data_IF_989098323157
#
_entry.id   IF_989098323157
#
_cell.length_a   1.000
_cell.length_b   1.000
_cell.length_c   1.000
_cell.angle_alpha   90.00
_cell.angle_beta   90.00
_cell.angle_gamma   90.00
#
_symmetry.space_group_name_H-M   'P 1'
#
loop_
_entity.id
_entity.type
_entity.pdbx_description
1 polymer ?
#
# COMPACT_ATOMS: atom_id res chain seq x y z
N UNK A 1 19.92 0.10 36.13
CA UNK A 1 18.39 -0.95 36.40
C UNK A 1 17.18 0.00 36.38
N UNK A 2 17.38 0.86 37.51
CA UNK A 2 15.99 1.48 37.49
C UNK A 2 15.05 2.03 36.55
N UNK A 3 16.24 3.17 36.02
CA UNK A 3 15.70 3.88 34.79
C UNK A 3 15.37 3.27 33.73
N UNK A 4 15.84 2.30 33.26
CA UNK A 4 15.53 1.18 32.44
C UNK A 4 14.21 0.76 33.02
N UNK A 5 13.94 0.40 33.82
CA UNK A 5 12.77 -0.08 34.76
C UNK A 5 11.58 0.85 34.27
N UNK A 6 11.79 1.81 34.45
CA UNK A 6 10.89 2.99 34.42
C UNK A 6 10.34 2.80 33.06
N UNK A 7 11.66 3.31 32.01
CA UNK A 7 11.35 3.78 30.72
C UNK A 7 10.38 2.57 30.16
N UNK A 8 11.32 1.35 30.37
CA UNK A 8 10.14 -0.29 29.99
C UNK A 8 8.31 -0.33 30.52
N UNK A 9 8.49 0.46 32.03
CA UNK A 9 6.80 0.19 32.36
C UNK A 9 6.22 1.32 31.94
N UNK A 10 6.60 2.52 30.98
CA UNK A 10 5.86 3.33 30.48
C UNK A 10 5.36 2.83 29.16
N UNK A 11 6.65 2.40 28.43
CA UNK A 11 6.03 1.49 27.16
C UNK A 11 5.46 0.31 26.99
N UNK A 12 5.30 0.10 28.04
CA UNK A 12 4.26 -1.38 28.48
C UNK A 12 2.90 -0.97 28.25
N UNK A 13 2.91 0.39 29.22
CA UNK A 13 1.63 0.91 29.66
C UNK A 13 1.04 1.51 28.52
N UNK A 14 1.91 1.88 27.52
CA UNK A 14 1.62 2.79 26.19
C UNK A 14 1.04 1.20 25.51
N UNK A 15 1.77 0.39 25.05
CA UNK A 15 0.89 -0.70 24.51
C UNK A 15 -0.02 -1.69 25.58
N UNK A 16 -0.23 -1.45 26.30
CA UNK A 16 -1.85 -2.10 27.21
C UNK A 16 -2.63 -0.95 26.42
N UNK A 17 -2.26 0.64 26.31
CA UNK A 17 -3.50 1.08 26.29
C UNK A 17 -3.95 1.28 24.50
N UNK A 18 -3.01 0.32 23.95
CA UNK A 18 -3.52 -0.54 22.25
C UNK A 18 -4.74 -0.98 22.05
N UNK A 19 -4.89 -1.46 23.42
CA UNK A 19 -6.70 -1.99 23.46
C UNK A 19 -7.87 -1.72 23.74
N UNK A 20 -7.80 0.21 24.01
CA UNK A 20 -8.69 1.28 24.34
C UNK A 20 -9.05 1.40 22.87
N UNK A 21 -10.75 2.12 22.70
CA UNK A 21 -10.85 2.74 21.59
C UNK A 21 -10.10 4.03 21.51
N UNK A 22 -10.02 4.81 22.00
CA UNK A 22 -9.77 6.08 22.11
C UNK A 22 -8.30 5.97 21.26
N UNK A 23 -7.16 5.51 22.58
CA UNK A 23 -6.05 5.82 22.41
C UNK A 23 -5.44 4.83 21.64
N UNK A 24 -6.25 3.75 20.89
CA UNK A 24 -5.77 2.32 20.29
C UNK A 24 -5.16 2.74 19.08
N UNK A 25 -5.84 3.59 18.45
CA UNK A 25 -5.95 3.63 17.39
C UNK A 25 -4.57 4.60 16.96
N UNK A 26 -4.37 5.51 17.87
CA UNK A 26 -3.08 6.12 17.57
C UNK A 26 -1.45 5.45 17.89
N UNK A 27 -1.96 4.35 18.96
CA UNK A 27 -1.09 3.82 19.52
C UNK A 27 -0.77 2.47 18.16
N UNK A 28 -1.50 1.88 17.63
CA UNK A 28 -1.17 1.04 16.60
C UNK A 28 -0.48 1.59 15.13
N UNK A 29 -1.31 2.59 15.05
CA UNK A 29 -0.21 3.62 13.73
C UNK A 29 1.08 4.04 14.06
N UNK A 30 1.48 4.75 15.37
CA UNK A 30 2.06 5.07 15.98
C UNK A 30 3.76 3.59 15.88
N UNK A 31 3.09 2.68 16.59
CA UNK A 31 4.12 1.45 16.20
C UNK A 31 4.30 1.25 14.50
N UNK A 32 3.06 1.00 13.60
CA UNK A 32 2.99 0.69 12.27
C UNK A 32 4.36 1.54 11.93
N UNK A 33 4.44 2.91 12.13
CA UNK A 33 5.20 4.14 11.66
C UNK A 33 6.71 3.96 12.19
N UNK A 34 6.44 3.90 13.03
CA UNK A 34 8.10 3.60 14.16
C UNK A 34 8.85 2.05 13.40
N UNK A 35 8.12 1.22 12.80
CA UNK A 35 8.68 -0.01 11.68
C UNK A 35 9.03 0.23 11.03
N UNK A 36 8.28 0.54 10.22
CA UNK A 36 8.74 1.60 8.54
C UNK A 36 9.70 2.67 8.80
N UNK A 37 9.98 3.37 9.93
CA UNK A 37 10.90 4.30 9.98
C UNK A 37 12.11 3.80 10.63
N UNK A 38 12.16 2.36 11.05
CA UNK A 38 13.46 1.72 11.66
C UNK A 38 13.77 0.55 10.49
N UNK A 39 13.12 0.09 9.71
CA UNK A 39 13.78 -0.51 8.23
C UNK A 39 14.21 0.32 7.33
N UNK A 40 13.45 2.05 7.26
CA UNK A 40 14.03 2.45 6.25
C UNK A 40 15.00 3.01 7.02
N UNK A 41 15.71 3.06 8.37
CA UNK A 41 17.12 3.61 9.57
C UNK A 41 17.72 3.09 9.36
N UNK A 42 17.67 1.31 9.34
CA UNK A 42 18.78 0.26 8.71
C UNK A 42 19.31 0.40 7.50
N UNK A 43 18.62 0.65 6.26
CA UNK A 43 19.02 0.72 4.99
C UNK A 43 20.08 2.39 5.22
N UNK A 44 19.75 3.21 5.52
CA UNK A 44 20.12 4.50 5.99
C UNK A 44 21.62 4.50 6.87
N UNK A 45 21.83 3.18 7.56
CA UNK A 45 23.37 3.08 8.79
C UNK A 45 24.45 2.90 8.12
N UNK A 46 24.39 2.29 6.79
CA UNK A 46 25.31 1.92 5.71
C UNK A 46 25.68 3.32 5.60
N UNK A 47 25.34 4.68 5.36
CA UNK A 47 25.75 5.65 4.86
C UNK A 47 26.07 6.67 6.09
N UNK A 48 25.42 6.48 7.03
CA UNK A 48 25.62 7.34 8.60
C UNK A 48 27.16 6.70 8.79
N UNK A 49 27.44 5.28 8.99
CA UNK A 49 28.71 4.46 9.11
C UNK A 49 30.30 4.81 8.37
N UNK A 50 29.44 5.04 6.94
CA UNK A 50 30.36 5.79 5.74
C UNK A 50 31.03 6.85 6.47
N UNK A 51 30.19 7.90 6.37
CA UNK A 51 30.25 9.47 6.57
C UNK A 51 30.99 9.50 8.19
N UNK A 52 30.34 8.79 9.19
CA UNK A 52 30.92 8.64 10.71
C UNK A 52 32.69 8.54 10.79
N UNK A 53 32.81 7.21 9.99
CA UNK A 53 34.32 6.78 9.58
C UNK A 53 35.29 8.13 9.12
N UNK A 54 34.60 8.48 8.21
CA UNK A 54 35.25 9.63 7.39
C UNK A 54 35.66 10.61 8.36
N UNK A 55 34.37 10.83 9.21
CA UNK A 55 34.93 12.59 9.84
C UNK A 55 35.63 11.96 10.92
N UNK A 56 35.78 10.85 11.76
CA UNK A 56 36.83 10.32 12.37
C UNK A 56 37.86 10.66 11.95
N UNK A 57 38.17 10.16 10.89
CA UNK A 57 39.86 9.92 10.22
C UNK A 57 40.06 11.27 9.71
N UNK A 58 39.14 12.30 9.11
CA UNK A 58 39.48 13.36 9.13
C UNK A 58 39.81 14.27 10.43
N UNK A 59 39.63 13.90 11.56
CA UNK A 59 39.84 14.52 12.94
C UNK A 59 39.32 15.99 12.94
N UNK A 60 37.80 15.66 12.71
CA UNK A 60 36.72 16.72 12.49
C UNK A 60 36.96 17.70 13.78
N UNK A 61 37.70 17.37 14.88
CA UNK A 61 37.40 18.23 16.27
C UNK A 61 38.88 17.62 17.14
N UNK A 62 40.12 18.34 16.53
CA UNK A 62 41.35 17.82 17.45
C UNK A 62 41.04 18.33 18.98
N UNK A 63 40.11 18.95 19.71
CA UNK A 63 40.43 19.56 20.98
C UNK A 63 38.72 19.46 21.41
N UNK A 64 38.06 18.71 20.99
CA UNK A 64 36.82 18.19 22.03
C UNK A 64 36.86 16.81 22.01
N UNK A 65 36.88 16.34 23.29
CA UNK A 65 36.34 14.97 23.81
C UNK A 65 35.39 14.00 22.90
N UNK A 66 34.64 14.46 21.88
CA UNK A 66 33.35 14.37 20.94
C UNK A 66 34.07 12.83 20.25
N UNK A 67 35.47 13.02 19.52
CA UNK A 67 36.14 12.05 18.49
C UNK A 67 36.84 11.19 18.88
N UNK A 68 37.37 11.00 20.45
CA UNK A 68 38.33 10.55 21.32
C UNK A 68 38.23 8.57 20.88
N UNK A 69 36.86 8.51 20.98
CA UNK A 69 36.19 7.43 20.70
C UNK A 69 35.28 6.93 19.20
N UNK A 70 35.45 5.44 18.70
CA UNK A 70 34.62 5.09 17.55
C UNK A 70 33.38 5.83 17.46
N UNK A 71 32.70 5.04 18.69
CA UNK A 71 31.40 5.51 19.41
C UNK A 71 30.83 6.56 19.49
N UNK A 72 31.92 7.82 20.06
CA UNK A 72 31.63 9.78 19.95
C UNK A 72 31.40 9.94 18.80
N UNK A 73 32.03 9.58 17.41
CA UNK A 73 31.86 9.99 16.39
C UNK A 73 30.63 9.43 15.89
N UNK A 74 29.97 8.06 15.92
CA UNK A 74 28.74 7.99 15.32
C UNK A 74 27.65 8.52 15.80
N UNK A 75 27.74 9.29 17.07
CA UNK A 75 26.90 9.83 17.82
C UNK A 75 26.89 11.45 17.46
N UNK A 76 28.04 12.16 17.48
CA UNK A 76 28.57 13.40 16.88
C UNK A 76 27.82 13.52 15.57
N UNK A 77 27.89 12.43 14.78
CA UNK A 77 27.42 12.83 13.37
C UNK A 77 26.08 12.08 12.88
N UNK A 78 25.36 11.68 14.41
CA UNK A 78 24.06 11.44 14.20
C UNK A 78 23.50 12.72 15.03
N UNK A 79 23.81 13.21 15.72
CA UNK A 79 23.32 14.84 16.57
C UNK A 79 23.55 16.18 15.51
N UNK A 80 24.53 15.57 14.22
CA UNK A 80 24.82 16.70 12.96
C UNK A 80 24.11 16.90 11.71
N UNK A 81 23.12 15.28 11.91
CA UNK A 81 21.90 15.08 11.19
C UNK A 81 20.60 15.62 12.10
N UNK A 82 20.67 15.56 12.70
CA UNK A 82 19.10 16.08 13.46
C UNK A 82 19.70 17.84 14.15
N UNK A 83 20.27 18.44 14.28
CA UNK A 83 20.34 19.93 14.45
C UNK A 83 21.02 20.70 13.43
N UNK A 84 21.54 19.52 12.30
CA UNK A 84 22.19 20.60 10.92
C UNK A 84 23.44 20.89 11.24
N UNK A 85 24.13 21.81 10.46
CA UNK A 85 25.46 22.56 10.81
C UNK A 85 25.84 24.15 10.88
N UNK A 86 24.57 24.07 12.26
CA UNK A 86 24.74 25.35 13.14
C UNK A 86 25.72 25.27 14.24
N UNK A 87 26.60 23.67 14.29
CA UNK A 87 27.36 23.89 14.80
C UNK A 87 28.92 24.61 13.88
N UNK A 88 28.87 25.51 13.17
CA UNK A 88 29.35 26.57 12.27
C UNK A 88 30.73 26.45 13.38
N UNK A 89 30.97 26.96 14.33
CA UNK A 89 32.00 26.67 15.22
C UNK A 89 32.54 25.43 15.14
N UNK A 90 32.17 24.28 15.48
CA UNK A 90 32.58 23.32 15.45
C UNK A 90 33.92 22.69 13.92
N UNK A 91 33.19 23.27 13.04
CA UNK A 91 34.34 23.44 11.69
C UNK A 91 34.88 24.69 11.08
N UNK A 92 34.26 26.00 11.34
CA UNK A 92 34.85 26.98 10.96
C UNK A 92 36.16 27.40 12.68
N UNK A 93 36.14 27.35 13.55
CA UNK A 93 36.76 27.28 14.37
C UNK A 93 38.25 26.17 14.47
N UNK A 94 38.17 25.18 14.18
CA UNK A 94 39.11 24.11 13.72
C UNK A 94 39.98 24.08 12.39
N UNK A 95 38.77 25.27 11.71
CA UNK A 95 39.31 25.57 9.94
C UNK A 95 40.45 26.96 10.41
N UNK A 96 39.81 27.77 10.71
CA UNK A 96 40.69 29.38 11.36
C UNK A 96 42.03 28.84 12.44
N UNK A 97 42.24 28.32 13.02
CA UNK A 97 43.41 27.56 14.27
C UNK A 97 43.85 26.77 13.53
N UNK A 98 43.77 25.97 12.09
CA UNK A 98 44.35 25.42 11.66
C UNK A 98 45.03 23.65 12.01
N UNK A 99 43.89 23.27 13.05
CA UNK A 99 44.09 22.01 13.41
C UNK A 99 43.28 21.16 12.83
N UNK A 100 43.23 21.07 11.26
CA UNK A 100 42.32 20.42 10.80
C UNK A 100 44.04 19.55 10.01
N UNK A 101 43.81 18.26 9.91
CA UNK A 101 45.04 17.25 9.38
C UNK A 101 44.64 17.37 7.70
N UNK A 102 43.69 17.58 7.05
CA UNK A 102 43.28 17.70 5.69
C UNK A 102 42.21 18.95 5.70
N UNK A 103 42.22 20.10 4.96
CA UNK A 103 41.41 20.94 5.53
C UNK A 103 40.42 20.90 4.13
N UNK A 104 41.05 20.79 3.17
CA UNK A 104 40.63 20.82 2.14
C UNK A 104 39.31 19.56 1.82
N UNK A 105 39.83 18.94 1.80
CA UNK A 105 39.01 17.29 2.35
C UNK A 105 38.01 17.30 3.20
N UNK A 106 38.08 18.26 4.11
CA UNK A 106 37.37 18.08 5.04
C UNK A 106 35.87 19.27 4.67
N UNK A 107 36.42 20.36 4.16
CA UNK A 107 35.47 20.92 3.43
C UNK A 107 34.10 19.73 2.33
N UNK A 108 34.89 19.48 1.47
CA UNK A 108 34.66 18.86 0.74
C UNK A 108 33.33 17.63 1.22
N UNK A 109 33.50 16.91 2.34
CA UNK A 109 33.04 15.69 2.67
C UNK A 109 31.91 16.53 3.24
N UNK A 110 32.51 17.29 4.19
CA UNK A 110 31.49 18.38 4.79
C UNK A 110 30.16 18.45 3.86
N UNK A 111 30.31 19.68 2.93
CA UNK A 111 29.30 19.73 1.46
C UNK A 111 28.62 18.56 1.45
N UNK A 112 29.07 17.66 0.84
CA UNK A 112 28.51 16.25 0.38
C UNK A 112 27.87 15.70 1.76
N UNK A 113 28.41 15.92 3.10
CA UNK A 113 27.29 15.39 4.24
C UNK A 113 25.66 16.29 4.28
N UNK A 114 25.77 17.67 4.20
CA UNK A 114 25.15 18.92 4.31
C UNK A 114 23.93 18.41 2.67
N UNK A 115 24.78 18.35 1.84
CA UNK A 115 23.52 18.02 0.86
C UNK A 115 22.98 16.44 0.64
N UNK A 116 24.00 15.34 1.02
CA UNK A 116 23.34 13.95 0.57
C UNK A 116 22.57 13.66 1.82
N UNK A 117 23.22 13.90 3.28
CA UNK A 117 21.90 13.44 4.18
C UNK A 117 20.56 14.22 4.45
N UNK A 118 20.56 15.56 4.53
CA UNK A 118 19.31 16.14 5.03
C UNK A 118 18.32 15.65 4.18
N UNK A 119 18.44 15.74 2.71
CA UNK A 119 17.95 15.71 1.45
C UNK A 119 17.43 14.53 0.89
N UNK A 120 18.08 13.17 1.22
CA UNK A 120 18.24 12.21 1.13
C UNK A 120 17.15 11.49 2.22
N UNK A 121 17.51 11.68 3.70
CA UNK A 121 17.14 11.38 4.71
C UNK A 121 15.76 11.77 5.28
N UNK A 122 16.21 13.07 5.08
CA UNK A 122 14.63 14.03 6.05
C UNK A 122 13.40 13.75 4.86
N UNK A 123 13.92 14.16 3.19
CA UNK A 123 13.09 14.26 2.61
C UNK A 123 12.37 12.90 2.15
N UNK A 124 12.70 11.72 2.17
CA UNK A 124 12.22 10.47 2.16
C UNK A 124 11.70 9.72 3.14
N UNK A 125 12.23 10.19 4.33
CA UNK A 125 11.72 9.91 5.45
C UNK A 125 10.23 10.49 5.91
N UNK A 126 10.43 11.40 5.29
CA UNK A 126 8.57 12.59 5.18
C UNK A 126 7.94 12.41 4.57
N UNK A 127 8.56 11.84 3.14
CA UNK A 127 8.21 11.23 1.62
C UNK A 127 7.08 10.17 1.82
N UNK A 128 7.77 8.81 2.95
CA UNK A 128 7.55 7.73 3.32
C UNK A 128 6.72 7.67 4.08
N UNK A 129 6.84 8.28 5.03
CA UNK A 129 5.55 8.54 6.09
C UNK A 129 4.16 9.09 5.62
N UNK A 130 4.51 10.35 4.27
CA UNK A 130 3.13 11.19 4.14
C UNK A 130 2.20 9.83 3.34
N UNK A 131 3.56 9.56 2.73
CA UNK A 131 2.56 8.81 1.15
C UNK A 131 2.01 7.05 1.93
N UNK A 132 2.64 7.08 2.90
CA UNK A 132 2.40 5.64 3.71
C UNK A 132 0.87 5.50 4.86
N UNK A 133 0.55 6.90 5.05
CA UNK A 133 -0.18 7.17 6.69
C UNK A 133 -1.49 6.61 6.19
N UNK A 134 -2.02 6.74 4.73
CA UNK A 134 -2.96 6.21 4.59
C UNK A 134 -3.36 4.95 4.66
N UNK A 135 -2.31 4.25 3.91
CA UNK A 135 -2.45 2.70 3.88
C UNK A 135 -2.56 2.26 5.47
N UNK A 136 -1.55 2.71 6.19
CA UNK A 136 -1.17 2.24 7.88
C UNK A 136 -2.54 2.79 8.57
N UNK A 137 -3.15 4.08 8.12
CA UNK A 137 -4.16 4.17 9.09
C UNK A 137 -5.60 3.17 8.60
N UNK A 138 -5.60 2.55 7.27
CA UNK A 138 -6.85 1.74 7.35
C UNK A 138 -6.76 0.16 7.84
N UNK A 139 -4.95 0.19 7.48
CA UNK A 139 -4.79 -1.33 8.37
C UNK A 139 -5.08 -1.37 9.82
N UNK A 140 -4.40 -0.32 10.04
CA UNK A 140 -4.36 0.45 11.67
C UNK A 140 -5.84 0.21 12.40
N UNK A 141 -6.62 0.86 11.83
CA UNK A 141 -8.73 0.66 11.79
C UNK A 141 -8.58 -1.05 12.02
N UNK A 142 -8.30 -1.66 10.99
CA UNK A 142 -9.02 -3.42 10.73
C UNK A 142 -8.06 -3.95 11.98
N UNK A 143 -6.80 -3.77 12.13
CA UNK A 143 -6.28 -4.23 13.21
C UNK A 143 -6.46 -4.20 14.40
N UNK A 144 -6.92 -3.07 14.97
CA UNK A 144 -7.49 -2.23 16.21
C UNK A 144 -8.78 -3.16 16.10
N UNK A 145 -10.10 -3.51 15.30
CA UNK A 145 -11.14 -4.24 15.19
C UNK A 145 -10.80 -5.37 15.59
N UNK A 146 -9.98 -5.83 15.03
CA UNK A 146 -9.67 -7.48 15.21
C UNK A 146 -9.34 -7.87 16.72
N UNK A 147 -8.21 -6.97 17.10
CA UNK A 147 -8.07 -6.89 18.29
C UNK A 147 -9.10 -6.95 19.40
N UNK A 148 -10.18 -5.77 18.92
CA UNK A 148 -11.05 -5.82 19.89
C UNK A 148 -12.16 -7.08 19.78
N UNK A 149 -12.23 -7.50 18.56
CA UNK A 149 -13.00 -8.65 18.55
C UNK A 149 -12.64 -9.98 19.66
N UNK A 150 -11.34 -10.25 19.51
CA UNK A 150 -10.02 -11.27 20.18
C UNK A 150 -9.72 -11.59 21.55
N UNK A 151 -9.78 -9.69 22.05
CA UNK A 151 -10.13 -9.31 23.53
C UNK A 151 -11.90 -10.10 23.96
N UNK A 152 -12.43 -9.74 23.01
CA UNK A 152 -13.93 -10.13 23.58
C UNK A 152 -13.95 -11.45 23.44
N UNK A 153 -13.53 -12.38 22.73
CA UNK A 153 -13.58 -13.75 22.54
C UNK A 153 -13.06 -14.09 23.51
N UNK A 154 -11.90 -13.53 23.89
CA UNK A 154 -11.15 -14.45 25.04
C UNK A 154 -11.14 -13.78 26.69
N UNK A 155 -12.34 -12.73 26.56
CA UNK A 155 -12.83 -12.58 27.87
C UNK A 155 -14.18 -13.69 27.95
N UNK A 156 -14.68 -13.71 26.88
CA UNK A 156 -16.01 -14.31 27.25
C UNK A 156 -15.79 -16.28 27.16
N UNK A 157 -14.63 -16.30 26.83
CA UNK A 157 -13.85 -17.83 26.60
C UNK A 157 -13.64 -18.09 28.61
N UNK A 158 -12.95 -16.99 29.43
CA UNK A 158 -12.69 -17.02 30.61
C UNK A 158 -13.57 -16.83 31.29
N UNK A 159 -14.80 -16.16 31.30
CA UNK A 159 -15.78 -15.92 32.06
C UNK A 159 -16.95 -16.89 32.37
N UNK A 160 -16.73 -17.36 33.59
CA UNK A 160 -18.01 -18.30 34.17
C UNK A 160 -19.64 -18.24 33.78
N UNK A 161 -20.20 -19.17 32.95
CA UNK A 161 -21.34 -19.12 32.22
C UNK A 161 -22.45 -18.49 32.92
N UNK A 162 -22.50 -18.25 34.09
CA UNK A 162 -23.59 -17.68 34.94
C UNK A 162 -23.40 -16.02 34.83
N UNK A 163 -22.34 -15.37 34.59
CA UNK A 163 -21.94 -14.06 33.92
C UNK A 163 -22.32 -13.52 32.65
N UNK A 164 -21.66 -13.99 31.59
CA UNK A 164 -21.85 -14.50 30.61
C UNK A 164 -23.86 -14.63 29.95
N UNK A 165 -24.32 -15.32 30.53
CA UNK A 165 -25.71 -15.93 30.19
C UNK A 165 -26.82 -14.76 31.44
N UNK A 166 -26.08 -13.92 31.82
CA UNK A 166 -26.97 -12.76 32.62
C UNK A 166 -26.55 -11.11 31.81
N UNK A 167 -25.28 -11.24 30.87
CA UNK A 167 -25.40 -10.24 30.78
C UNK A 167 -25.61 -10.37 28.95
N UNK A 168 -25.75 -11.37 28.66
CA UNK A 168 -25.75 -11.54 27.43
C UNK A 168 -27.56 -10.73 26.78
N UNK A 169 -27.51 -10.22 25.79
CA UNK A 169 -28.68 -9.70 25.03
C UNK A 169 -28.57 -9.94 23.84
N UNK A 170 -29.83 -10.77 23.34
CA UNK A 170 -29.49 -11.15 21.53
C UNK A 170 -30.73 -9.40 21.17
N UNK A 171 -31.18 -8.57 21.18
CA UNK A 171 -31.59 -7.85 21.44
C UNK A 171 -31.41 -6.25 21.52
N UNK A 172 -30.85 -5.50 20.91
CA UNK A 172 -30.78 -4.21 21.56
C UNK A 172 -31.59 -3.32 21.21
N UNK A 173 -32.64 -2.34 21.41
CA UNK A 173 -33.31 -1.10 20.70
C UNK A 173 -32.27 0.01 20.86
N UNK A 174 -32.39 0.65 19.63
CA UNK A 174 -31.55 2.05 19.83
C UNK A 174 -32.58 2.92 20.04
N UNK A 175 -32.86 4.34 20.66
CA UNK A 175 -33.46 5.21 20.37
C UNK A 175 -32.97 6.26 19.79
N UNK A 176 -32.51 6.42 18.17
CA UNK A 176 -32.05 7.61 17.82
C UNK A 176 -32.29 9.52 18.76
N UNK A 177 -33.47 9.72 18.93
CA UNK A 177 -33.56 10.85 19.87
C UNK A 177 -34.03 10.92 21.32
N UNK A 178 -33.36 9.86 22.03
CA UNK A 178 -33.60 9.71 23.16
C UNK A 178 -31.74 9.47 23.79
N UNK A 179 -31.24 10.67 24.01
CA UNK A 179 -29.83 10.70 24.65
C UNK A 179 -30.24 10.55 25.93
N UNK A 180 -30.08 9.35 26.64
CA UNK A 180 -30.29 8.92 27.95
C UNK A 180 -28.95 8.60 28.32
N UNK A 181 -27.48 9.23 28.02
CA UNK A 181 -26.96 9.18 28.05
C UNK A 181 -26.43 10.75 29.57
N UNK A 182 -25.60 9.92 30.82
CA UNK A 182 -25.09 10.61 31.65
C UNK A 182 -23.83 11.87 31.29
N UNK A 183 -23.72 12.70 32.00
CA UNK A 183 -22.56 14.06 31.99
C UNK A 183 -21.51 13.07 31.47
N UNK A 184 -21.01 12.04 32.23
CA UNK A 184 -19.98 11.39 31.75
C UNK A 184 -19.54 11.07 30.32
N UNK A 185 -20.75 10.48 29.78
CA UNK A 185 -20.81 9.85 28.41
C UNK A 185 -20.97 10.67 27.16
N UNK A 186 -21.74 11.99 27.81
CA UNK A 186 -21.25 13.34 26.59
C UNK A 186 -20.48 13.82 26.66
N UNK A 187 -19.60 13.89 27.41
CA UNK A 187 -18.11 14.33 27.84
C UNK A 187 -16.88 13.61 27.08
N UNK A 188 -16.98 12.03 27.24
CA UNK A 188 -16.37 10.77 26.52
C UNK A 188 -16.69 10.98 25.37
N UNK A 189 -17.99 11.41 24.71
CA UNK A 189 -18.63 11.78 23.00
C UNK A 189 -18.04 12.90 22.65
N UNK A 190 -17.78 13.81 23.20
CA UNK A 190 -17.22 15.27 23.17
C UNK A 190 -15.95 15.08 23.00
N UNK A 191 -15.20 13.80 23.85
CA UNK A 191 -13.74 14.18 23.22
C UNK A 191 -13.69 13.13 21.99
N UNK A 192 -14.48 11.83 22.07
CA UNK A 192 -13.87 10.96 20.31
C UNK A 192 -14.46 11.78 19.15
N UNK A 193 -15.15 13.02 19.22
CA UNK A 193 -15.87 13.36 18.23
C UNK A 193 -14.64 14.67 18.51
N UNK A 194 -13.96 15.40 19.21
CA UNK A 194 -12.50 16.56 18.85
C UNK A 194 -11.58 15.58 18.26
N UNK A 195 -11.54 14.43 18.47
CA UNK A 195 -10.24 13.31 18.11
C UNK A 195 -10.39 12.54 16.74
N UNK A 196 -11.68 13.25 15.98
CA UNK A 196 -11.52 12.55 14.65
C UNK A 196 -12.14 11.11 14.69
N UNK A 197 -12.05 10.54 16.01
CA UNK A 197 -12.39 9.18 16.42
C UNK A 197 -14.40 8.78 15.92
N UNK A 198 -14.01 8.39 14.54
CA UNK A 198 -15.68 8.38 13.83
C UNK A 198 -15.71 6.98 14.32
N UNK A 199 -16.50 6.92 15.55
CA UNK A 199 -17.37 5.74 15.54
C UNK A 199 -18.64 6.18 14.46
N UNK A 200 -18.90 5.17 13.67
CA UNK A 200 -19.85 5.11 12.72
C UNK A 200 -21.39 5.34 12.79
N UNK A 201 -21.77 6.24 14.23
CA UNK A 201 -22.63 6.00 14.65
C UNK A 201 -23.28 6.76 14.97
N UNK A 202 -22.78 8.31 14.57
CA UNK A 202 -23.10 9.65 14.60
C UNK A 202 -23.62 10.20 13.53
N UNK A 203 -24.82 10.39 13.39
CA UNK A 203 -25.35 10.78 11.75
C UNK A 203 -25.44 12.40 11.12
N UNK A 204 -24.10 12.94 12.13
CA UNK A 204 -24.34 14.46 11.73
C UNK A 204 -22.57 15.00 12.09
N UNK A 205 -22.35 14.39 10.32
CA UNK A 205 -21.07 15.64 9.64
C UNK A 205 -21.20 14.79 7.98
N UNK A 206 -22.27 14.93 7.41
CA UNK A 206 -22.19 14.95 6.13
C UNK A 206 -21.13 15.35 4.84
N UNK A 207 -21.04 16.85 5.46
CA UNK A 207 -20.33 17.34 4.09
C UNK A 207 -18.61 17.53 3.66
N UNK A 208 -17.67 16.77 5.01
CA UNK A 208 -16.18 16.74 4.07
C UNK A 208 -16.01 15.42 4.67
N UNK A 209 -16.48 14.17 4.87
CA UNK A 209 -16.01 12.95 4.81
C UNK A 209 -16.92 11.88 3.90
N UNK A 210 -17.88 12.28 3.16
CA UNK A 210 -18.28 11.80 1.70
C UNK A 210 -17.03 11.66 0.76
N UNK A 211 -15.95 12.45 0.50
CA UNK A 211 -15.27 12.27 -0.69
C UNK A 211 -14.60 10.96 -0.45
N UNK A 212 -13.88 11.07 0.98
CA UNK A 212 -12.99 9.88 0.91
C UNK A 212 -13.35 8.15 1.31
N UNK A 213 -15.02 8.34 1.85
CA UNK A 213 -15.81 7.56 1.91
C UNK A 213 -16.35 6.95 0.77
N UNK A 214 -16.91 7.97 -0.09
CA UNK A 214 -17.19 7.47 -1.41
C UNK A 214 -16.13 6.98 -1.93
N UNK A 215 -14.93 7.64 -1.95
CA UNK A 215 -13.92 6.78 -2.99
C UNK A 215 -13.90 5.77 -3.02
N UNK A 216 -13.31 4.94 -1.57
CA UNK A 216 -13.65 3.83 -0.72
C UNK A 216 -14.66 2.95 -1.19
N UNK A 217 -15.89 3.42 -1.36
CA UNK A 217 -17.18 2.27 -1.58
C UNK A 217 -17.40 2.36 -3.12
N UNK A 218 -16.78 3.77 -3.51
CA UNK A 218 -16.87 3.44 -5.00
C UNK A 218 -16.00 2.64 -5.72
N UNK A 219 -14.48 2.27 -5.17
CA UNK A 219 -13.82 1.32 -5.49
C UNK A 219 -14.14 0.24 -5.53
N UNK A 220 -14.54 -0.02 -4.20
CA UNK A 220 -15.34 -1.79 -4.17
C UNK A 220 -16.97 -1.65 -4.93
N UNK A 221 -17.46 -0.39 -5.04
CA UNK A 221 -19.00 -0.88 -6.04
C UNK A 221 -18.53 -1.24 -7.24
N UNK A 222 -17.46 -0.40 -7.69
CA UNK A 222 -16.83 -0.44 -9.05
C UNK A 222 -15.90 -1.74 -9.10
N UNK A 223 -15.39 -2.10 -7.97
CA UNK A 223 -14.86 -3.52 -8.26
C UNK A 223 -15.58 -4.66 -8.66
N UNK A 224 -17.05 -4.60 -7.55
CA UNK A 224 -18.24 -5.24 -7.84
C UNK A 224 -18.97 -5.42 -8.98
N UNK A 225 -19.11 -4.00 -10.18
CA UNK A 225 -19.48 -3.80 -11.21
C UNK A 225 -18.88 -3.94 -12.33
N UNK A 226 -17.07 -3.87 -11.90
CA UNK A 226 -16.12 -4.57 -13.00
C UNK A 226 -16.52 -6.07 -12.70
N UNK A 227 -16.71 -6.74 -12.20
CA UNK A 227 -16.90 -8.50 -12.12
C UNK A 227 -18.29 -9.05 -12.26
N UNK A 228 -19.22 -7.86 -12.29
CA UNK A 228 -20.43 -8.03 -12.70
C UNK A 228 -20.38 -7.74 -14.41
N UNK A 229 -19.26 -7.19 -15.07
CA UNK A 229 -19.36 -6.66 -16.62
C UNK A 229 -18.43 -7.84 -16.83
N UNK A 230 -17.70 -8.27 -16.26
CA UNK A 230 -16.70 -9.44 -16.82
C UNK A 230 -17.82 -10.79 -16.36
N UNK A 231 -18.45 -10.79 -15.76
CA UNK A 231 -19.28 -12.12 -16.05
C UNK A 231 -20.66 -11.94 -17.29
N UNK A 232 -20.96 -10.78 -17.49
CA UNK A 232 -21.91 -10.38 -18.37
C UNK A 232 -20.87 -10.62 -19.87
N UNK A 233 -19.64 -9.96 -20.05
CA UNK A 233 -18.84 -10.68 -20.96
C UNK A 233 -18.50 -11.92 -21.33
N UNK A 234 -18.30 -12.34 -20.33
CA UNK A 234 -18.46 -14.22 -20.73
C UNK A 234 -19.53 -14.93 -20.80
N UNK A 235 -20.67 -14.47 -20.34
CA UNK A 235 -21.77 -15.05 -20.80
C UNK A 235 -21.85 -14.18 -22.73
N UNK A 236 -21.97 -13.33 -22.87
CA UNK A 236 -21.97 -12.55 -24.05
C UNK A 236 -20.93 -13.34 -24.88
N UNK A 237 -19.90 -13.77 -24.91
CA UNK A 237 -18.23 -14.42 -25.69
C UNK A 237 -19.14 -15.76 -26.06
N UNK A 238 -19.99 -16.58 -24.55
CA UNK A 238 -20.03 -17.80 -24.97
C UNK A 238 -21.23 -18.16 -26.15
N UNK A 239 -22.07 -17.34 -26.06
CA UNK A 239 -23.05 -17.01 -27.38
C UNK A 239 -22.93 -16.63 -28.68
N UNK A 240 -21.82 -15.60 -28.37
CA UNK A 240 -21.50 -15.66 -29.71
C UNK A 240 -20.57 -17.09 -30.56
N UNK A 241 -20.17 -17.34 -29.62
CA UNK A 241 -19.18 -18.61 -30.50
C UNK A 241 -20.24 -20.04 -30.35
N UNK A 242 -21.56 -19.87 -29.78
CA UNK A 242 -22.42 -21.00 -29.99
C UNK A 242 -23.23 -20.33 -31.22
N UNK A 243 -23.42 -18.79 -31.67
CA UNK A 243 -23.86 -18.68 -32.51
C UNK A 243 -22.95 -19.21 -34.35
N UNK A 244 -22.19 -18.87 -34.02
CA UNK A 244 -20.38 -19.12 -35.04
C UNK A 244 -20.79 -20.48 -35.01
N UNK A 245 -20.79 -21.73 -34.41
CA UNK A 245 -21.50 -23.18 -34.52
C UNK A 245 -22.77 -23.08 -35.08
N UNK A 246 -23.64 -22.35 -34.68
CA UNK A 246 -24.99 -22.60 -35.81
C UNK A 246 -24.89 -22.35 -37.27
N UNK A 247 -24.39 -20.86 -37.25
CA UNK A 247 -24.04 -20.38 -38.53
C UNK A 247 -22.96 -21.83 -39.56
N UNK A 248 -22.13 -21.85 -38.85
CA UNK A 248 -21.27 -23.70 -39.60
C UNK A 248 -22.30 -24.33 -39.99
N UNK A 249 -23.35 -24.78 -39.05
CA UNK A 249 -23.89 -25.91 -39.25
C UNK A 249 -25.22 -25.91 -40.22
N UNK A 250 -25.54 -24.26 -40.08
CA UNK A 250 -26.08 -23.56 -41.34
C UNK A 250 -25.62 -23.70 -42.86
N UNK A 251 -24.55 -22.76 -42.60
CA UNK A 251 -23.49 -23.41 -43.99
C UNK A 251 -23.48 -24.66 -44.54
N UNK A 252 -23.46 -26.00 -43.72
CA UNK A 252 -23.39 -26.99 -43.94
C UNK A 252 -24.52 -27.95 -44.70
N UNK A 253 -25.41 -27.85 -43.82
CA UNK A 253 -26.89 -28.06 -44.20
C UNK A 253 -27.78 -27.57 -45.69
N UNK A 254 -26.88 -26.11 -45.90
CA UNK A 254 -27.16 -25.09 -46.77
C UNK A 254 -27.02 -25.89 -48.21
N UNK A 255 -27.44 -26.68 -48.38
CA UNK A 255 -27.67 -27.43 -49.79
C UNK A 255 -27.27 -25.97 -50.95
N UNK A 256 -26.43 -25.19 -51.19
CA UNK A 256 -25.89 -24.35 -51.98
C UNK A 256 -25.38 -25.77 -53.53
N UNK A 257 -27.02 -25.46 -54.49
CA UNK A 257 -26.80 -26.34 -55.52
C UNK A 257 -25.88 -24.57 -55.90
N UNK A 258 -25.31 -25.23 -56.59
CA UNK A 258 -24.23 -24.22 -57.11
C UNK A 258 -25.24 -24.28 -58.75
N UNK A 259 -25.86 -22.84 -59.13
CA UNK A 259 -26.66 -22.35 -60.11
C UNK A 259 -26.26 -22.39 -61.20
N UNK A 260 -24.53 -23.11 -61.42
CA UNK A 260 -23.92 -23.25 -62.63
C UNK A 260 -24.64 -24.76 -63.60
N UNK A 261 -24.80 -25.24 -62.62
CA UNK A 261 -25.61 -26.61 -63.27
C UNK A 261 -26.79 -26.49 -64.04
N UNK A 262 -28.23 -25.31 -63.69
CA UNK A 262 -29.12 -24.80 -64.35
C UNK A 262 -29.25 -23.86 -65.37
N UNK A 263 -28.21 -23.63 -66.43
CA UNK A 263 -27.73 -22.65 -67.02
C UNK A 263 -28.18 -23.69 -68.94
N UNK A 264 -29.78 -24.11 -69.07
CA UNK A 264 -30.80 -23.96 -70.32
C UNK A 264 -29.16 -23.37 -71.38
N UNK A 265 -29.20 -24.27 -72.02
CA UNK A 265 -27.91 -23.40 -73.77
C UNK A 265 -28.76 -23.97 -74.52
N UNK A 266 -29.70 -22.79 -75.33
CA UNK A 266 -30.94 -22.57 -76.32
C UNK A 266 -29.99 -23.40 -77.61
N UNK A 267 -31.24 -23.86 -78.35
CA UNK A 267 -31.28 -24.45 -79.57
C UNK A 267 -30.64 -23.97 -80.36
N UNK A 268 -29.85 -24.67 -80.94
CA UNK A 268 -28.84 -25.10 -82.28
C UNK A 268 -28.38 -25.95 -82.56
N UNK A 269 -29.12 -26.59 -83.83
CA UNK A 269 -29.02 -27.97 -84.39
C UNK A 269 -27.69 -28.35 -84.54
N UNK A 270 -27.43 -29.49 -85.12
CA UNK A 270 -26.45 -30.49 -84.55
C UNK A 270 -24.75 -31.25 -85.25
N UNK A 271 -23.77 -31.31 -84.85
CA UNK A 271 -23.13 -32.96 -85.51
C UNK A 271 -21.99 -32.74 -84.44
N UNK A 272 -21.79 -34.12 -84.43
CA UNK A 272 -20.20 -35.19 -83.98
C UNK A 272 -19.19 -34.00 -83.55
N UNK A 273 -18.21 -34.65 -82.61
CA UNK A 273 -17.26 -35.71 -82.79
C UNK A 273 -16.76 -35.68 -80.88
N UNK A 274 -16.64 -37.03 -80.33
CA UNK A 274 -14.88 -37.67 -79.53
C UNK A 274 -14.42 -36.73 -78.64
N UNK A 275 -14.87 -37.46 -77.08
CA UNK A 275 -13.72 -38.02 -77.12
C UNK A 275 -12.98 -37.34 -75.22
N UNK A 276 -13.00 -38.59 -74.51
CA UNK A 276 -12.46 -38.60 -72.95
C UNK A 276 -11.18 -37.91 -72.77
N UNK A 277 -10.91 -37.08 -71.49
CA UNK A 277 -10.61 -38.09 -70.29
C UNK A 277 -10.37 -37.14 -68.71
N UNK A 278 -10.69 -37.84 -68.09
CA UNK A 278 -10.37 -37.44 -66.51
C UNK A 278 -8.57 -37.40 -66.48
N UNK A 279 -8.57 -37.47 -65.16
CA UNK A 279 -8.41 -36.32 -64.05
C UNK A 279 -7.60 -35.65 -63.08
N UNK A 280 -7.80 -34.98 -62.04
CA UNK A 280 -7.34 -34.72 -60.63
C UNK A 280 -5.71 -35.07 -60.10
N UNK A 281 -5.72 -33.42 -59.36
CA UNK A 281 -4.76 -33.86 -58.33
C UNK A 281 -4.79 -33.17 -57.22
N UNK A 282 -4.92 -33.03 -55.82
CA UNK A 282 -5.39 -32.76 -54.97
C UNK A 282 -3.98 -32.19 -53.94
N UNK A 283 -3.58 -31.88 -52.74
CA UNK A 283 -2.91 -30.43 -52.57
C UNK A 283 -1.66 -30.81 -51.38
N UNK A 284 -1.18 -29.67 -51.09
CA UNK A 284 0.01 -29.34 -50.20
C UNK A 284 -0.07 -28.33 -49.08
N UNK A 285 -0.19 -28.46 -47.80
CA UNK A 285 -0.15 -27.51 -47.10
C UNK A 285 1.36 -27.35 -46.39
N UNK A 286 1.91 -26.54 -45.87
CA UNK A 286 2.30 -26.12 -44.51
C UNK A 286 3.45 -25.24 -44.67
N UNK A 287 2.86 -23.84 -43.46
CA UNK A 287 4.07 -23.35 -42.81
C UNK A 287 5.89 -23.24 -42.43
N UNK A 288 6.01 -22.21 -42.53
CA UNK A 288 6.36 -21.50 -41.18
C UNK A 288 6.97 -19.99 -41.32
N UNK A 289 6.55 -19.46 -40.07
CA UNK A 289 7.34 -18.21 -39.46
C UNK A 289 8.46 -17.14 -40.35
N UNK A 290 8.46 -15.99 -39.65
CA UNK A 290 9.36 -14.92 -39.36
C UNK A 290 8.36 -13.90 -39.03
N UNK A 291 8.12 -12.80 -37.56
CA UNK A 291 9.11 -12.05 -36.71
C UNK A 291 9.60 -10.94 -37.45
N UNK A 292 9.22 -9.61 -37.27
CA UNK A 292 9.96 -8.79 -37.11
C UNK A 292 9.65 -6.88 -37.17
N UNK A 293 9.45 -6.35 -35.91
CA UNK A 293 9.45 -5.32 -36.11
C UNK A 293 8.53 -4.18 -36.68
N UNK A 294 7.41 -2.86 -35.83
CA UNK A 294 8.83 -1.91 -34.94
C UNK A 294 8.17 -1.55 -33.79
#
# INVERSE_FOLDING_TARGET
>A
MGAVAVFLTWFNLMLYLQRFDIFGIFIVMYIEILKTLLQVLMVFSFLVIAFGLAFYILGLSADTLAHSTAGLSFFQTGMMILEGPDAVDNVIVPYVQKTLLYPELTIVFIVAFVLLMPILLMNLLIGLAVGDISGVQRNAQLKRLAMQVELHTELEAKLPEWLVKRVDKVEVTVYPNRNCKGKLANWLTQIRASMGIDDGNSVDHDAARGDALNSTVTTRCLAVAIDKQKRRMKEMNSMLVQQGQLLRLIVQKMEIRTEADDRDVGDAAPMCRSGSARPATAPRSSSKNSLSRA
#
